data_IF_709556800417
#
_entry.id   IF_709556800417
#
_cell.length_a   1.000
_cell.length_b   1.000
_cell.length_c   1.000
_cell.angle_alpha   90.00
_cell.angle_beta   90.00
_cell.angle_gamma   90.00
#
_symmetry.space_group_name_H-M   'P 1'
#
loop_
_entity.id
_entity.type
_entity.pdbx_description
1 polymer ?
#
# COMPACT_ATOMS: atom_id res chain seq x y z
N UNK A 1 -4.01 4.02 -10.71
CA UNK A 1 -4.45 5.41 -10.94
C UNK A 1 -4.09 6.07 -12.78
N UNK A 2 -5.16 6.83 -12.79
CA UNK A 2 -5.31 6.99 -14.56
C UNK A 2 -5.31 8.65 -14.38
N UNK A 3 -5.04 9.60 -15.16
CA UNK A 3 -5.30 11.07 -15.55
C UNK A 3 -5.60 11.11 -16.79
N UNK A 4 -7.22 11.40 -17.73
CA UNK A 4 -7.31 11.77 -18.77
C UNK A 4 -7.10 12.90 -19.09
N UNK A 5 -6.93 13.54 -20.32
CA UNK A 5 -7.18 14.69 -20.92
C UNK A 5 -8.12 15.14 -22.23
N UNK A 6 -8.67 16.08 -22.73
CA UNK A 6 -9.71 15.42 -23.36
C UNK A 6 -10.48 17.20 -22.93
N UNK A 7 -11.34 17.10 -24.53
CA UNK A 7 -12.34 18.26 -24.67
C UNK A 7 -13.12 18.58 -23.39
N UNK A 8 -13.42 17.16 -22.57
CA UNK A 8 -14.15 16.69 -21.00
C UNK A 8 -13.94 17.31 -20.35
N UNK A 9 -12.30 18.10 -20.37
CA UNK A 9 -11.45 18.37 -19.05
C UNK A 9 -10.37 17.16 -18.40
N UNK A 10 -10.22 17.44 -17.20
CA UNK A 10 -8.93 16.26 -16.70
C UNK A 10 -9.75 15.85 -15.69
N UNK A 11 -9.78 14.40 -15.74
CA UNK A 11 -10.16 13.55 -14.48
C UNK A 11 -9.46 12.33 -14.38
N UNK A 12 -9.44 12.88 -12.97
CA UNK A 12 -8.38 11.48 -12.29
C UNK A 12 -9.62 10.41 -11.65
N UNK A 13 -8.64 9.15 -11.91
CA UNK A 13 -9.39 8.10 -11.34
C UNK A 13 -8.26 7.11 -10.05
N UNK A 14 -8.42 7.01 -9.25
CA UNK A 14 -7.24 6.80 -8.52
C UNK A 14 -7.29 4.95 -8.34
N UNK A 15 -8.23 4.38 -8.78
CA UNK A 15 -8.70 2.80 -9.05
C UNK A 15 -8.48 2.39 -7.02
N UNK A 16 -8.00 1.65 -6.84
CA UNK A 16 -7.79 1.31 -5.54
C UNK A 16 -6.13 1.97 -5.29
N UNK A 17 -6.18 2.67 -4.42
CA UNK A 17 -5.21 3.39 -3.97
C UNK A 17 -4.88 3.56 -2.13
N UNK A 18 -3.66 3.59 -1.68
CA UNK A 18 -3.61 4.05 -0.53
C UNK A 18 -2.49 5.78 -0.58
N UNK A 19 -3.22 6.59 0.03
CA UNK A 19 -1.94 7.66 -0.16
C UNK A 19 -1.31 7.45 1.05
N UNK A 20 0.21 7.83 1.01
CA UNK A 20 1.18 7.97 1.99
C UNK A 20 1.97 9.33 1.70
N UNK A 21 2.16 9.74 2.71
CA UNK A 21 2.96 10.98 3.20
C UNK A 21 4.65 10.57 2.88
N UNK A 22 4.77 9.46 3.69
CA UNK A 22 6.31 8.84 4.04
C UNK A 22 6.46 7.87 2.96
N UNK A 23 8.07 7.77 2.60
CA UNK A 23 8.36 6.75 1.90
C UNK A 23 8.54 7.30 0.31
N UNK A 24 9.91 6.68 0.32
CA UNK A 24 10.55 6.63 -0.91
C UNK A 24 9.42 6.50 -2.46
N UNK A 25 8.86 5.53 -2.57
CA UNK A 25 7.89 4.96 -3.80
C UNK A 25 6.72 5.73 -3.38
N UNK A 26 6.15 6.43 -2.24
CA UNK A 26 4.93 7.19 -1.81
C UNK A 26 5.37 8.96 -2.46
N UNK A 27 6.56 9.30 -2.46
CA UNK A 27 7.00 10.29 -3.11
C UNK A 27 7.41 10.33 -4.39
N UNK A 28 8.01 9.23 -4.95
CA UNK A 28 8.24 9.14 -6.48
C UNK A 28 7.31 9.27 -6.99
N UNK A 29 6.03 8.73 -6.64
CA UNK A 29 4.19 8.50 -7.22
C UNK A 29 3.74 10.03 -7.35
N UNK A 30 3.87 10.66 -6.35
CA UNK A 30 3.32 11.79 -6.12
C UNK A 30 4.42 13.02 -7.23
N UNK A 31 5.23 12.75 -7.42
CA UNK A 31 6.17 13.90 -8.35
C UNK A 31 5.81 13.22 -9.61
N UNK A 32 5.40 12.32 -9.65
CA UNK A 32 4.75 11.89 -10.59
C UNK A 32 3.94 12.51 -11.60
N UNK A 33 2.63 12.33 -10.48
CA UNK A 33 1.60 12.74 -10.71
C UNK A 33 1.57 14.47 -10.84
N UNK A 34 2.58 15.39 -10.12
CA UNK A 34 2.52 16.83 -10.03
C UNK A 34 3.21 17.05 -11.44
N UNK A 35 4.13 16.36 -11.89
CA UNK A 35 4.61 16.27 -12.73
C UNK A 35 3.93 16.05 -14.32
N UNK A 36 3.37 15.13 -13.93
CA UNK A 36 2.39 14.37 -15.26
C UNK A 36 0.71 15.82 -15.24
N UNK A 37 0.67 16.22 -14.09
CA UNK A 37 -0.55 17.46 -13.93
C UNK A 37 -0.11 18.58 -14.97
N UNK A 38 1.30 19.02 -14.24
CA UNK A 38 2.37 20.49 -14.98
C UNK A 38 1.40 21.58 -14.52
N UNK A 39 1.06 21.78 -13.78
CA UNK A 39 -0.11 22.90 -13.37
C UNK A 39 -1.28 23.04 -13.32
N UNK A 40 -1.90 21.79 -14.65
CA UNK A 40 -3.06 21.89 -14.81
C UNK A 40 -4.25 21.33 -13.10
N UNK A 41 -5.08 21.96 -13.28
CA UNK A 41 -6.27 21.56 -12.14
C UNK A 41 -6.80 20.61 -12.78
N UNK A 42 -7.59 19.36 -11.40
CA UNK A 42 -8.28 18.35 -12.09
C UNK A 42 -9.92 19.11 -11.65
N UNK A 43 -10.64 18.68 -13.00
CA UNK A 43 -11.99 19.31 -12.72
C UNK A 43 -12.68 18.24 -11.97
N UNK A 44 -12.42 16.69 -12.21
CA UNK A 44 -13.20 15.70 -11.85
C UNK A 44 -12.28 14.52 -11.38
N UNK A 45 -12.71 14.21 -9.87
CA UNK A 45 -12.25 12.72 -9.10
C UNK A 45 -12.99 11.52 -8.40
N UNK A 46 -12.12 10.36 -9.21
CA UNK A 46 -12.71 9.35 -9.06
C UNK A 46 -12.59 8.76 -7.81
N UNK A 47 -12.50 8.90 -6.39
CA UNK A 47 -11.93 8.69 -5.09
C UNK A 47 -12.37 7.24 -4.96
N UNK A 48 -11.20 5.88 -4.54
CA UNK A 48 -10.99 5.64 -3.64
C UNK A 48 -11.57 5.96 -1.98
N UNK A 49 -12.89 5.45 -1.68
CA UNK A 49 -13.75 5.81 -0.66
C UNK A 49 -13.76 4.61 0.21
N UNK A 50 -13.10 3.54 -0.15
CA UNK A 50 -12.94 2.43 0.83
C UNK A 50 -13.04 2.91 2.77
N UNK A 51 -12.15 3.83 3.09
CA UNK A 51 -12.03 4.31 4.45
C UNK A 51 -12.41 5.69 4.93
N UNK A 52 -13.23 6.11 3.70
CA UNK A 52 -13.39 7.71 3.90
C UNK A 52 -14.75 7.76 4.94
N UNK A 53 -14.08 7.02 6.15
CA UNK A 53 -15.00 7.56 7.56
C UNK A 53 -13.73 7.86 8.72
N UNK A 54 -13.83 8.71 9.48
CA UNK A 54 -12.97 9.61 10.32
C UNK A 54 -12.96 8.68 11.66
N UNK A 55 -13.69 7.20 12.23
CA UNK A 55 -13.30 6.12 12.32
C UNK A 55 -12.16 5.36 11.98
N UNK A 56 -12.21 5.58 11.00
CA UNK A 56 -10.48 4.65 10.43
C UNK A 56 -9.71 5.78 10.68
N UNK A 57 -8.49 5.15 11.99
CA UNK A 57 -7.45 5.65 12.05
C UNK A 57 -6.01 4.31 11.64
N UNK A 58 -5.76 4.58 11.00
CA UNK A 58 -4.32 3.22 10.85
C UNK A 58 -3.21 3.38 10.96
N UNK A 59 -2.16 2.52 11.50
CA UNK A 59 -0.77 3.18 11.42
C UNK A 59 0.10 3.19 9.81
N UNK A 60 0.91 3.30 9.57
CA UNK A 60 1.64 3.56 8.63
C UNK A 60 2.10 1.97 8.20
N UNK A 61 2.45 1.74 6.71
CA UNK A 61 2.61 0.17 6.70
C UNK A 61 4.24 -0.16 7.21
N UNK A 62 4.80 0.57 7.57
CA UNK A 62 6.29 0.55 8.19
C UNK A 62 5.95 -0.25 9.59
N UNK A 63 5.04 0.75 10.96
CA UNK A 63 4.53 1.04 11.91
C UNK A 63 3.61 -0.63 11.80
N UNK A 64 3.25 -0.91 11.07
CA UNK A 64 2.43 -2.50 11.00
C UNK A 64 2.92 -3.41 10.91
N UNK A 65 3.91 -3.00 9.91
CA UNK A 65 5.15 -4.16 9.33
C UNK A 65 6.17 -4.91 10.36
N UNK A 66 6.26 -3.52 11.41
CA UNK A 66 7.21 -3.58 12.47
C UNK A 66 6.68 -4.38 13.99
N UNK A 67 5.27 -4.18 13.71
CA UNK A 67 4.16 -5.16 14.75
C UNK A 67 4.36 -6.54 14.63
N UNK A 68 4.09 -6.30 12.96
CA UNK A 68 3.84 -7.85 12.89
C UNK A 68 5.31 -8.45 13.06
N UNK A 69 6.01 -8.12 13.17
CA UNK A 69 7.68 -8.65 12.47
C UNK A 69 7.69 -9.04 14.72
N UNK A 70 7.43 -7.80 15.38
CA UNK A 70 7.71 -8.48 16.49
C UNK A 70 7.35 -9.23 17.57
N UNK A 71 5.47 -9.52 17.06
CA UNK A 71 4.78 -10.45 17.26
C UNK A 71 5.28 -11.92 16.58
N UNK A 72 5.62 -12.10 15.75
CA UNK A 72 6.76 -13.28 15.21
C UNK A 72 7.89 -13.59 15.78
N UNK A 73 8.70 -12.11 16.33
CA UNK A 73 9.87 -12.69 16.73
C UNK A 73 9.66 -13.08 18.72
N UNK A 74 8.47 -12.87 19.25
CA UNK A 74 8.13 -12.87 20.25
C UNK A 74 7.28 -14.70 20.36
N UNK A 75 7.65 -15.28 19.34
CA UNK A 75 7.01 -16.33 19.43
C UNK A 75 8.30 -17.51 18.82
N UNK A 76 9.83 -17.60 19.11
CA UNK A 76 10.32 -17.92 18.09
C UNK A 76 9.96 -19.92 18.13
N UNK A 77 9.53 -20.40 19.12
CA UNK A 77 9.45 -22.13 18.69
C UNK A 77 7.70 -22.38 18.51
N UNK A 78 6.88 -21.50 17.67
CA UNK A 78 6.12 -21.49 16.35
C UNK A 78 5.76 -21.56 14.82
N UNK A 79 4.73 -22.05 14.69
CA UNK A 79 4.93 -22.13 13.08
C UNK A 79 4.03 -20.91 12.85
N UNK A 80 4.56 -20.29 11.93
CA UNK A 80 3.49 -18.70 11.72
C UNK A 80 2.68 -18.69 10.35
N UNK A 81 1.47 -18.49 9.98
CA UNK A 81 0.59 -18.71 9.09
C UNK A 81 0.45 -17.37 8.63
N UNK A 82 0.70 -16.65 7.79
CA UNK A 82 0.34 -15.30 7.51
C UNK A 82 -1.07 -15.16 6.23
N UNK A 83 -1.73 -15.04 6.45
CA UNK A 83 -3.54 -15.26 5.49
C UNK A 83 -3.00 -13.88 4.93
N UNK A 84 -3.36 -14.20 3.66
CA UNK A 84 -2.93 -12.75 2.25
C UNK A 84 -4.06 -13.42 1.35
N UNK A 85 -4.57 -12.36 0.66
CA UNK A 85 -5.15 -12.24 -0.72
C UNK A 85 -4.49 -12.74 -2.00
N UNK A 86 -4.88 -12.92 -3.10
CA UNK A 86 -4.21 -13.48 -4.02
C UNK A 86 -3.20 -12.56 -4.44
N UNK A 87 -3.70 -10.98 -4.12
CA UNK A 87 -2.50 -10.11 -4.56
C UNK A 87 -2.28 -8.65 -3.36
N UNK A 88 -1.11 -8.61 -3.41
CA UNK A 88 -0.49 -7.48 -2.69
C UNK A 88 -0.11 -7.60 -1.37
N UNK A 89 0.23 -7.14 -0.88
CA UNK A 89 1.24 -7.12 0.81
C UNK A 89 2.29 -7.94 0.35
N UNK A 90 2.87 -8.26 -0.36
CA UNK A 90 4.45 -8.78 -0.83
C UNK A 90 5.35 -7.98 -0.37
N UNK A 91 5.70 -6.90 -0.42
CA UNK A 91 6.65 -6.53 0.19
C UNK A 91 6.70 -6.34 1.82
N UNK A 92 5.65 -6.40 3.08
CA UNK A 92 5.35 -6.82 3.89
C UNK A 92 6.06 -8.24 4.01
N UNK A 93 5.44 -9.40 3.41
CA UNK A 93 6.05 -10.40 3.42
C UNK A 93 7.82 -10.45 3.24
N UNK A 94 8.51 -9.63 2.61
CA UNK A 94 9.86 -9.62 2.01
C UNK A 94 10.31 -8.58 3.06
N UNK A 95 9.58 -7.71 3.87
CA UNK A 95 10.20 -6.90 5.02
C UNK A 95 10.44 -8.08 6.92
N UNK A 96 9.05 -8.97 7.00
CA UNK A 96 9.12 -9.93 7.52
C UNK A 96 10.62 -10.66 7.45
N UNK A 97 10.00 -11.66 6.13
CA UNK A 97 11.55 -12.51 5.53
C UNK A 97 13.17 -11.88 5.84
N UNK A 98 13.56 -10.57 5.64
CA UNK A 98 14.40 -9.97 5.73
C UNK A 98 15.20 -9.94 7.14
N UNK A 99 13.75 -9.30 7.60
CA UNK A 99 14.24 -9.07 9.26
C UNK A 99 14.49 -10.06 10.19
N UNK A 100 13.84 -11.43 9.86
CA UNK A 100 13.72 -12.63 10.88
C UNK A 100 14.66 -13.37 10.12
N UNK A 101 15.41 -13.27 8.93
CA UNK A 101 16.24 -13.82 8.11
C UNK A 101 16.21 -15.41 7.87
N UNK A 102 14.71 -15.75 7.57
CA UNK A 102 13.77 -16.83 7.69
C UNK A 102 12.81 -16.59 6.63
N UNK A 103 12.88 -17.46 5.24
CA UNK A 103 12.01 -17.60 3.64
C UNK A 103 10.63 -17.95 4.72
N UNK A 104 9.80 -16.70 3.91
CA UNK A 104 8.21 -17.31 3.76
C UNK A 104 8.38 -18.57 2.86
N UNK A 105 7.32 -19.14 3.14
CA UNK A 105 6.86 -20.37 2.19
C UNK A 105 5.40 -20.30 1.90
N UNK A 106 5.31 -20.68 0.18
CA UNK A 106 3.66 -20.12 -0.27
C UNK A 106 2.76 -21.16 0.66
N UNK A 107 1.81 -20.87 0.72
CA UNK A 107 0.48 -22.04 1.37
C UNK A 107 0.63 -23.25 0.39
N UNK A 108 1.33 -24.60 0.59
CA UNK A 108 0.38 -25.41 -0.56
C UNK A 108 -1.21 -25.87 0.04
N UNK A 109 -2.14 -25.42 -0.52
CA UNK A 109 -3.33 -26.59 -0.65
C UNK A 109 -2.85 -27.59 -0.92
N UNK A 110 -2.79 -29.26 -0.32
CA UNK A 110 -3.03 -30.25 -0.11
C UNK A 110 -4.04 -30.78 -0.45
#
# INVERSE_FOLDING_TARGET
MFLFRGDFGHVLYTGDFRWETTGERSQKARNMLVDALNGANIDVLYLDNTYCNPAYCFPSREVAAQQVIEIIASHPEHDIIIGIDSLGKEDLLLQISHCLKTKVKPGTTD
#
